data_IF_795071026118
#
_entry.id   IF_795071026118
#
_cell.length_a   1.000
_cell.length_b   1.000
_cell.length_c   1.000
_cell.angle_alpha   90.00
_cell.angle_beta   90.00
_cell.angle_gamma   90.00
#
_symmetry.space_group_name_H-M   'P 1'
#
loop_
_entity.id
_entity.type
_entity.pdbx_description
1 polymer ?
#
# COMPACT_ATOMS: atom_id res chain seq x y z
N UNK A 1 -21.24 5.31 4.87
CA UNK A 1 -19.71 5.00 4.40
C UNK A 1 -19.56 6.25 3.12
N UNK A 2 -18.47 6.99 3.45
CA UNK A 2 -18.29 7.85 2.04
C UNK A 2 -17.66 7.33 1.00
N UNK A 3 -17.63 7.97 0.03
CA UNK A 3 -17.09 7.09 -0.81
C UNK A 3 -15.53 6.79 -1.15
N UNK A 4 -14.66 7.56 -0.56
CA UNK A 4 -13.23 7.04 -0.32
C UNK A 4 -13.14 6.02 0.65
N UNK A 5 -13.77 5.60 1.68
CA UNK A 5 -13.86 4.76 2.17
C UNK A 5 -14.25 3.18 1.47
N UNK A 6 -15.21 3.58 0.60
CA UNK A 6 -15.84 2.72 -0.52
C UNK A 6 -14.81 2.02 -1.32
N UNK A 7 -13.66 3.28 -1.80
CA UNK A 7 -12.83 2.86 -2.50
C UNK A 7 -11.66 2.43 -2.01
N UNK A 8 -11.12 2.44 -0.46
CA UNK A 8 -10.09 2.45 0.39
C UNK A 8 -10.50 0.59 0.40
N UNK A 9 -11.77 -0.04 0.88
CA UNK A 9 -12.29 -1.06 0.87
C UNK A 9 -11.81 -1.99 0.23
N UNK A 10 -12.32 -1.19 -1.55
CA UNK A 10 -12.49 -2.47 -2.54
C UNK A 10 -10.60 -2.34 -3.14
N UNK A 11 -9.86 -1.35 -2.85
CA UNK A 11 -8.48 -1.26 -3.11
C UNK A 11 -7.48 -2.25 -2.24
N UNK A 12 -7.98 -2.63 -0.76
CA UNK A 12 -7.38 -3.20 0.27
C UNK A 12 -7.76 -5.12 -0.74
N UNK A 13 -8.90 -5.23 -0.89
CA UNK A 13 -9.46 -6.42 -1.41
C UNK A 13 -8.90 -6.81 -2.89
N UNK A 14 -8.25 -5.67 -3.94
CA UNK A 14 -7.59 -5.88 -4.58
C UNK A 14 -6.52 -6.09 -4.34
N UNK A 15 -5.50 -6.04 -3.48
CA UNK A 15 -4.22 -5.79 -2.36
C UNK A 15 -4.12 -7.14 -2.02
N UNK A 16 -5.27 -7.70 -1.65
CA UNK A 16 -4.95 -9.30 -0.99
C UNK A 16 -4.98 -10.31 -1.53
N UNK A 17 -6.39 -10.06 -2.74
CA UNK A 17 -6.50 -10.45 -4.14
C UNK A 17 -5.36 -11.04 -5.21
N UNK A 18 -4.51 -9.88 -5.40
CA UNK A 18 -3.13 -9.84 -6.27
C UNK A 18 -2.00 -10.78 -5.34
N UNK A 19 -1.67 -11.10 -3.93
CA UNK A 19 -1.33 -11.51 -3.22
C UNK A 19 -1.38 -12.43 -3.02
N UNK A 20 -2.81 -13.37 -3.42
CA UNK A 20 -3.32 -14.86 -3.17
C UNK A 20 -2.80 -15.18 -4.24
N UNK A 21 -2.37 -14.52 -5.42
CA UNK A 21 -2.08 -15.07 -6.91
C UNK A 21 -0.53 -15.87 -6.53
N UNK A 22 -1.17 -17.61 -6.86
CA UNK A 22 0.46 -17.99 -7.04
C UNK A 22 1.74 -17.78 -7.72
N UNK A 23 2.98 -17.89 -7.49
CA UNK A 23 4.09 -17.29 -8.24
C UNK A 23 4.28 -17.90 -9.26
N UNK A 24 4.20 -19.14 -9.91
CA UNK A 24 3.96 -19.26 -11.15
C UNK A 24 3.04 -18.74 -12.03
N UNK A 25 1.72 -17.76 -11.42
CA UNK A 25 0.73 -16.97 -12.36
C UNK A 25 1.07 -16.39 -12.86
N UNK A 26 2.43 -15.32 -12.37
CA UNK A 26 3.12 -14.06 -11.98
C UNK A 26 3.67 -14.07 -13.46
N UNK A 27 3.57 -13.09 -14.17
CA UNK A 27 4.16 -12.27 -15.20
C UNK A 27 5.81 -12.81 -14.60
N UNK A 28 6.14 -12.87 -15.79
CA UNK A 28 7.98 -13.09 -15.22
C UNK A 28 8.60 -12.03 -15.46
N UNK A 29 8.47 -11.60 -16.38
CA UNK A 29 9.04 -9.81 -15.90
C UNK A 29 8.88 -9.32 -14.70
N UNK A 30 7.71 -9.24 -14.22
CA UNK A 30 7.92 -9.01 -12.78
C UNK A 30 8.87 -9.05 -12.16
N UNK A 31 9.46 -10.26 -11.79
CA UNK A 31 10.69 -10.51 -11.18
C UNK A 31 12.08 -10.49 -11.93
N UNK A 32 12.29 -9.87 -13.52
CA UNK A 32 13.71 -9.85 -13.81
C UNK A 32 14.68 -8.86 -13.44
N UNK A 33 14.23 -7.99 -12.33
CA UNK A 33 14.67 -7.27 -11.99
C UNK A 33 14.71 -7.37 -10.04
N UNK A 34 15.77 -7.82 -9.30
CA UNK A 34 15.51 -8.00 -8.01
C UNK A 34 14.68 -6.76 -7.36
N UNK A 35 14.90 -5.36 -7.94
CA UNK A 35 14.25 -3.87 -7.04
C UNK A 35 13.23 -3.67 -8.16
N UNK A 36 12.91 -4.48 -8.97
CA UNK A 36 11.50 -3.91 -10.06
C UNK A 36 10.34 -4.15 -9.02
N UNK A 37 10.03 -5.40 -8.43
CA UNK A 37 9.37 -5.73 -7.48
C UNK A 37 8.77 -4.70 -5.93
N UNK A 38 10.23 -4.00 -5.79
CA UNK A 38 9.81 -3.00 -5.06
C UNK A 38 9.41 -1.53 -5.56
N UNK A 39 9.70 -1.43 -6.68
CA UNK A 39 8.76 -0.41 -7.25
C UNK A 39 7.57 -0.22 -7.58
N UNK A 40 7.09 -2.08 -7.76
CA UNK A 40 5.54 -2.23 -7.55
C UNK A 40 4.33 -2.04 -6.65
N UNK A 41 5.73 -2.40 -5.05
CA UNK A 41 5.54 -2.27 -3.93
C UNK A 41 4.91 -0.69 -3.30
N UNK A 42 5.83 -0.29 -3.94
CA UNK A 42 5.42 1.28 -3.43
C UNK A 42 4.80 2.15 -4.19
N UNK A 43 4.61 1.91 -5.72
CA UNK A 43 3.12 2.24 -6.22
C UNK A 43 1.97 1.85 -5.59
N UNK A 44 1.88 0.81 -5.48
CA UNK A 44 0.87 -0.12 -4.77
C UNK A 44 0.00 0.56 -3.52
N UNK A 45 1.15 0.78 -2.99
CA UNK A 45 1.14 1.31 -1.49
C UNK A 45 0.77 3.04 -0.92
N UNK A 46 1.08 4.11 -1.89
CA UNK A 46 1.24 5.32 -2.46
C UNK A 46 -0.47 5.27 -2.82
N UNK A 47 -0.51 4.86 -3.88
CA UNK A 47 -2.37 4.58 -3.47
C UNK A 47 -3.29 4.31 -2.55
N UNK A 48 -2.35 3.15 -1.51
CA UNK A 48 -3.49 2.95 -0.93
C UNK A 48 -3.11 4.13 0.39
N UNK A 49 -2.20 4.42 0.62
CA UNK A 49 -1.79 5.80 1.37
C UNK A 49 -2.20 6.88 1.00
N UNK A 50 -2.75 7.57 -0.47
CA UNK A 50 -3.92 8.04 -1.01
C UNK A 50 -4.99 7.88 -0.03
N UNK A 51 -5.81 7.01 -0.67
CA UNK A 51 -7.08 6.76 -0.28
C UNK A 51 -7.17 6.69 1.47
N UNK A 52 -6.29 5.94 1.91
CA UNK A 52 -6.56 6.31 3.76
C UNK A 52 -6.66 7.75 3.89
N UNK A 53 -5.47 8.62 3.42
CA UNK A 53 -5.52 9.56 3.96
C UNK A 53 -6.82 10.52 3.88
N UNK A 54 -7.61 10.35 2.34
CA UNK A 54 -8.96 11.20 2.33
C UNK A 54 -9.81 10.17 3.49
N UNK A 55 -9.68 9.25 3.13
CA UNK A 55 -10.86 8.42 4.04
C UNK A 55 -10.63 8.84 5.55
N UNK A 56 -9.43 9.55 6.43
CA UNK A 56 -9.26 9.02 7.65
C UNK A 56 -8.64 10.20 8.52
N UNK A 57 -7.99 11.03 7.51
CA UNK A 57 -7.03 11.92 8.05
C UNK A 57 -7.35 13.29 7.17
N UNK A 58 -8.20 13.58 6.88
CA UNK A 58 -8.46 14.71 5.90
C UNK A 58 -9.13 15.65 7.46
N UNK A 59 -9.57 14.86 8.14
CA UNK A 59 -10.24 15.89 9.48
C UNK A 59 -9.28 15.58 10.80
N UNK A 60 -8.55 14.95 10.58
CA UNK A 60 -7.69 14.70 11.94
C UNK A 60 -6.09 14.51 12.00
N UNK A 61 -5.41 15.92 12.72
CA UNK A 61 -4.58 15.93 12.51
C UNK A 61 -3.36 15.18 12.65
N UNK A 62 -3.61 14.69 13.79
CA UNK A 62 -2.86 13.50 14.82
C UNK A 62 -2.83 11.67 13.82
N UNK A 63 -3.95 11.66 12.79
CA UNK A 63 -4.30 10.61 12.67
C UNK A 63 -3.19 10.22 11.64
N UNK A 64 -2.02 11.07 11.34
CA UNK A 64 -0.97 10.81 10.34
C UNK A 64 0.01 9.81 10.95
N UNK A 65 0.48 9.61 11.99
CA UNK A 65 0.90 9.02 12.51
C UNK A 65 0.01 7.08 11.97
N UNK A 66 -0.62 7.14 13.13
CA UNK A 66 -1.53 5.97 12.99
C UNK A 66 -1.70 5.75 11.75
N UNK A 67 -1.65 6.87 10.32
CA UNK A 67 -1.98 5.80 9.05
C UNK A 67 -0.52 5.56 8.79
N UNK A 68 0.38 5.76 8.55
CA UNK A 68 2.13 5.21 8.58
C UNK A 68 1.97 4.00 9.29
N UNK A 69 2.15 3.82 10.50
CA UNK A 69 2.05 2.82 11.22
C UNK A 69 0.93 1.58 10.65
N UNK A 70 -0.23 2.06 10.70
CA UNK A 70 -1.06 0.76 9.81
C UNK A 70 -0.70 0.74 8.70
N UNK A 71 0.22 1.19 7.65
CA UNK A 71 0.01 0.95 6.40
C UNK A 71 1.66 0.28 6.34
N UNK A 72 2.37 0.03 7.67
CA UNK A 72 3.53 -0.48 7.71
C UNK A 72 2.95 -2.08 8.56
N UNK A 73 1.87 -2.01 8.97
CA UNK A 73 1.39 -2.96 9.64
C UNK A 73 0.98 -3.84 8.79
N UNK A 74 -0.22 -3.29 7.89
CA UNK A 74 -0.73 -4.41 6.54
C UNK A 74 0.28 -4.45 5.38
N UNK A 75 1.20 -3.80 5.49
CA UNK A 75 2.50 -4.30 4.71
C UNK A 75 3.15 -5.63 5.04
N UNK A 76 3.49 -5.66 6.55
CA UNK A 76 4.08 -6.57 7.37
C UNK A 76 3.00 -7.76 7.21
N UNK A 77 1.65 -7.80 6.96
CA UNK A 77 0.80 -8.67 7.16
C UNK A 77 0.74 -9.34 5.84
N UNK A 78 0.74 -8.37 4.79
CA UNK A 78 0.76 -8.67 3.71
C UNK A 78 2.14 -10.18 3.13
N UNK A 79 2.79 -9.60 3.59
CA UNK A 79 4.01 -10.15 3.30
C UNK A 79 4.07 -11.60 4.09
N UNK A 80 3.62 -11.42 5.46
CA UNK A 80 3.15 -12.95 6.27
C UNK A 80 2.10 -13.28 5.60
N UNK A 81 1.60 -12.98 4.70
CA UNK A 81 0.21 -13.84 4.22
C UNK A 81 1.03 -14.54 2.88
N UNK A 82 1.86 -13.52 1.97
CA UNK A 82 2.57 -14.06 0.73
C UNK A 82 3.24 -15.18 1.34
N UNK A 83 3.66 -15.59 2.14
CA UNK A 83 4.27 -16.87 2.52
C UNK A 83 3.79 -18.03 2.80
N UNK A 84 2.51 -17.79 3.11
CA UNK A 84 1.50 -19.14 2.54
C UNK A 84 1.16 -19.03 1.34
N UNK A 85 1.58 -18.51 0.25
CA UNK A 85 1.09 -18.44 -0.91
C UNK A 85 2.44 -19.47 -2.07
N UNK A 86 2.49 -20.38 -2.51
CA UNK A 86 3.05 -21.19 -3.10
C UNK A 86 3.40 -20.25 -4.30
N UNK A 87 4.95 -20.38 -4.51
CA UNK A 87 5.58 -19.37 -5.78
C UNK A 87 5.85 -18.46 -5.14
N UNK A 88 5.46 -17.82 -4.27
CA UNK A 88 5.52 -16.34 -3.48
C UNK A 88 7.19 -16.73 -2.37
N UNK A 89 7.68 -15.45 -2.82
CA UNK A 89 9.24 -15.20 -1.68
C UNK A 89 8.94 -13.89 -1.31
N UNK A 90 8.63 -13.92 -0.16
CA UNK A 90 8.56 -12.47 0.74
C UNK A 90 9.72 -12.66 1.44
N UNK A 91 9.80 -10.77 1.35
CA UNK A 91 10.85 -10.48 1.54
C UNK A 91 10.84 -9.21 2.52
N UNK A 92 11.86 -8.87 3.72
CA UNK A 92 11.40 -7.54 4.42
C UNK A 92 11.38 -5.97 3.75
N UNK A 93 12.48 -6.34 2.60
CA UNK A 93 12.36 -4.91 1.50
C UNK A 93 10.78 -4.74 1.14
N UNK A 94 10.30 -5.72 0.87
CA UNK A 94 8.60 -5.54 0.35
C UNK A 94 7.83 -4.77 1.52
N UNK A 95 8.09 -4.94 2.81
CA UNK A 95 7.71 -4.19 3.90
C UNK A 95 8.08 -2.78 4.08
N UNK A 96 9.63 -2.36 4.07
CA UNK A 96 9.59 -0.84 4.02
C UNK A 96 9.07 -0.43 2.59
N UNK A 97 9.49 -1.20 1.35
CA UNK A 97 8.70 -0.47 0.28
C UNK A 97 7.41 -0.05 0.63
N UNK A 98 5.92 -1.34 1.17
CA UNK A 98 5.17 -0.99 1.15
C UNK A 98 4.51 0.34 1.97
N UNK A 99 5.95 0.53 3.57
CA UNK A 99 5.46 1.39 4.34
C UNK A 99 6.21 3.19 3.98
N UNK A 100 7.28 2.79 2.55
CA UNK A 100 7.42 4.30 2.24
C UNK A 100 6.65 4.62 0.96
N UNK A 101 5.69 3.46 0.50
CA UNK A 101 4.59 4.03 -0.67
C UNK A 101 3.72 4.36 0.12
N UNK A 102 2.95 4.31 1.37
CA UNK A 102 1.85 4.55 1.99
C UNK A 102 2.38 6.02 2.30
N UNK A 103 3.38 6.14 3.13
CA UNK A 103 3.91 7.70 3.48
C UNK A 103 4.23 8.62 2.32
N UNK A 104 4.83 8.18 1.31
CA UNK A 104 4.46 9.45 0.35
C UNK A 104 3.60 9.54 -0.32
N UNK A 105 2.73 8.41 -0.35
CA UNK A 105 1.56 8.35 -1.07
C UNK A 105 0.65 9.46 0.16
N UNK A 106 0.53 9.34 1.31
CA UNK A 106 0.13 10.77 2.60
C UNK A 106 0.43 11.73 2.89
N UNK A 107 1.71 12.22 2.11
CA UNK A 107 2.89 13.19 2.56
C UNK A 107 1.87 14.06 1.12
N UNK A 108 2.06 13.44 0.34
CA UNK A 108 1.06 14.10 -1.03
C UNK A 108 -0.05 14.67 -1.25
N UNK A 109 -0.87 13.61 -0.78
CA UNK A 109 -1.94 13.89 -0.55
C UNK A 109 -2.31 15.19 0.35
N UNK A 110 -1.70 15.41 1.73
CA UNK A 110 -1.61 16.28 2.63
C UNK A 110 -1.12 17.26 2.17
N UNK A 111 0.10 17.47 1.66
CA UNK A 111 0.39 19.17 0.49
C UNK A 111 -0.48 19.16 -0.49
N UNK A 112 -0.96 18.56 -1.34
CA UNK A 112 -1.87 18.74 -2.57
C UNK A 112 -3.08 19.35 -1.83
N UNK A 113 -3.46 18.79 -0.73
CA UNK A 113 -5.38 19.19 -0.75
C UNK A 113 -4.80 20.55 0.61
N UNK A 114 -3.36 20.57 0.89
CA UNK A 114 -3.21 21.89 1.89
C UNK A 114 -3.51 23.37 0.63
N UNK A 115 -2.42 22.93 -0.24
CA UNK A 115 -2.47 23.94 -1.71
C UNK A 115 -3.38 24.23 -2.59
N UNK A 116 -4.49 22.92 -2.52
CA UNK A 116 -5.80 23.52 -3.25
C UNK A 116 -7.41 23.73 -2.42
N UNK A 117 -6.83 24.00 -1.18
CA UNK A 117 -7.83 23.90 -0.06
C UNK A 117 -7.71 25.51 0.78
N UNK A 118 -6.91 26.55 0.12
CA UNK A 118 -6.43 27.26 0.93
C UNK A 118 -6.41 27.97 -0.30
#
# INVERSE_FOLDING_TARGET
MNTYKKLLFVYILLIIGVSSIPGQAMPKSWFSWGWEDKIYHMIEYSVLGILAYLSYCDHVRYSFSLLVVSGFSFGLFDELYQSLIPGRFPNAFDVIADGIGVTLGSISTHYLRKVFND
#
